data_IF_650063696415
#
_entry.id   IF_650063696415
#
_cell.length_a   1.000
_cell.length_b   1.000
_cell.length_c   1.000
_cell.angle_alpha   90.00
_cell.angle_beta   90.00
_cell.angle_gamma   90.00
#
_symmetry.space_group_name_H-M   'P 1'
#
loop_
_entity.id
_entity.type
_entity.pdbx_description
1 polymer ?
#
# COMPACT_ATOMS: atom_id res chain seq x y z
N UNK A 1 -19.99 38.37 -7.65
CA UNK A 1 -18.24 37.70 -7.47
C UNK A 1 -18.07 36.65 -6.65
N UNK A 2 -18.37 35.37 -7.02
CA UNK A 2 -17.78 34.58 -5.54
C UNK A 2 -16.82 34.71 -5.32
N UNK A 3 -15.88 35.21 -4.32
CA UNK A 3 -14.44 34.79 -3.84
C UNK A 3 -14.53 33.17 -3.36
N UNK A 4 -13.36 32.82 -4.32
CA UNK A 4 -13.27 31.26 -4.77
C UNK A 4 -12.67 31.06 -3.06
N UNK A 5 -13.24 29.81 -2.19
CA UNK A 5 -12.98 29.15 -0.96
C UNK A 5 -10.85 28.95 -1.03
N UNK A 6 -10.39 29.54 -0.80
CA UNK A 6 -8.97 29.10 -0.44
C UNK A 6 -9.12 28.03 0.36
N UNK A 7 -8.56 26.87 -0.62
CA UNK A 7 -8.57 25.07 0.15
C UNK A 7 -7.61 25.56 1.46
N UNK A 8 -8.58 25.23 2.57
CA UNK A 8 -8.01 25.15 3.84
C UNK A 8 -7.12 24.15 4.16
N UNK A 9 -6.40 23.23 3.02
CA UNK A 9 -5.68 21.83 3.59
C UNK A 9 -4.54 22.53 2.89
N UNK A 10 -3.77 22.59 4.01
CA UNK A 10 -2.05 22.96 3.21
C UNK A 10 -1.31 22.04 2.08
N UNK A 11 -2.06 20.10 2.73
CA UNK A 11 -1.39 19.52 1.88
C UNK A 11 -1.97 19.92 0.17
N UNK A 12 -3.04 20.36 -0.11
CA UNK A 12 -3.41 20.49 -1.30
C UNK A 12 -2.82 22.33 -1.62
N UNK A 13 -2.57 22.98 -1.12
CA UNK A 13 -2.40 24.48 -1.24
C UNK A 13 -0.67 24.36 -1.60
N UNK A 14 0.03 23.50 -0.86
CA UNK A 14 1.45 23.75 -1.37
C UNK A 14 1.45 22.66 -2.01
N UNK A 15 0.63 21.72 -2.66
CA UNK A 15 1.00 20.93 -3.51
C UNK A 15 2.03 20.92 -4.53
N UNK A 16 2.99 20.16 -4.97
CA UNK A 16 4.11 20.80 -6.24
C UNK A 16 3.34 21.11 -7.58
N UNK A 17 3.46 22.36 -8.01
CA UNK A 17 2.63 22.47 -9.87
C UNK A 17 3.91 22.00 -10.61
N UNK A 18 5.02 22.16 -10.49
CA UNK A 18 6.14 21.68 -11.47
C UNK A 18 7.04 20.45 -10.75
N UNK A 19 7.83 19.97 -11.40
CA UNK A 19 8.85 18.72 -11.28
C UNK A 19 10.01 19.68 -9.89
N UNK A 20 10.32 20.78 -10.55
CA UNK A 20 11.53 21.63 -9.65
C UNK A 20 10.98 21.35 -8.50
N UNK A 21 9.88 21.64 -7.93
CA UNK A 21 9.25 21.91 -6.63
C UNK A 21 9.03 20.75 -5.61
N UNK A 22 9.17 19.26 -6.40
CA UNK A 22 9.34 17.68 -5.94
C UNK A 22 10.03 17.67 -5.24
N UNK A 23 10.23 16.82 -3.90
CA UNK A 23 11.61 16.50 -3.59
C UNK A 23 11.51 15.08 -3.01
N UNK A 24 12.51 14.20 -3.05
CA UNK A 24 12.99 13.05 -2.89
C UNK A 24 12.57 12.61 -4.60
N UNK A 25 13.46 10.78 -4.11
CA UNK A 25 13.05 10.13 -5.44
C UNK A 25 13.67 10.97 -6.89
N UNK A 26 14.57 11.80 -6.90
CA UNK A 26 15.04 12.28 -7.87
C UNK A 26 15.33 12.18 -9.48
N UNK A 27 16.18 10.65 -8.79
CA UNK A 27 16.62 9.58 -9.88
C UNK A 27 15.25 9.08 -10.93
N UNK A 28 14.06 8.88 -9.97
CA UNK A 28 13.19 7.96 -10.59
C UNK A 28 12.09 9.34 -11.51
N UNK A 29 11.76 10.61 -10.66
CA UNK A 29 10.99 11.71 -11.63
C UNK A 29 12.15 12.01 -12.87
N UNK A 30 13.37 11.66 -12.72
CA UNK A 30 14.49 11.99 -14.00
C UNK A 30 13.88 10.62 -15.05
N UNK A 31 13.66 9.55 -14.95
CA UNK A 31 13.28 8.17 -15.43
C UNK A 31 11.50 8.68 -16.11
N UNK A 32 10.87 9.29 -15.10
CA UNK A 32 9.47 9.21 -15.60
C UNK A 32 9.61 10.33 -17.01
N UNK A 33 10.32 11.22 -16.69
CA UNK A 33 10.43 12.65 -17.42
C UNK A 33 10.74 12.23 -18.69
N UNK A 34 11.77 11.02 -19.47
CA UNK A 34 12.49 10.11 -20.24
C UNK A 34 11.74 9.51 -20.65
N UNK A 35 10.56 8.89 -20.26
CA UNK A 35 9.45 7.76 -20.60
C UNK A 35 8.43 8.50 -21.45
N UNK A 36 8.26 10.16 -20.68
CA UNK A 36 6.98 11.33 -21.24
C UNK A 36 7.83 11.68 -22.62
N UNK A 37 8.76 12.17 -22.35
CA UNK A 37 9.53 12.96 -24.10
C UNK A 37 9.71 11.74 -25.27
N UNK A 38 9.82 10.57 -24.39
CA UNK A 38 9.14 9.62 -25.63
C UNK A 38 8.14 9.57 -26.35
N UNK A 39 6.85 9.71 -25.72
CA UNK A 39 5.91 9.96 -26.33
C UNK A 39 5.49 11.50 -27.10
N UNK A 40 6.48 12.41 -26.64
CA UNK A 40 6.46 14.28 -27.46
C UNK A 40 7.15 13.45 -28.88
N UNK A 41 7.85 12.65 -29.25
CA UNK A 41 8.52 12.20 -30.14
C UNK A 41 7.84 11.80 -31.50
N UNK A 42 6.52 11.44 -31.00
CA UNK A 42 5.49 10.64 -32.02
C UNK A 42 5.67 8.87 -32.28
N UNK A 43 6.70 8.55 -31.33
CA UNK A 43 7.12 7.37 -31.20
C UNK A 43 6.43 6.79 -29.77
N UNK A 44 5.57 5.34 -30.52
CA UNK A 44 5.15 4.99 -29.53
C UNK A 44 5.84 4.14 -28.35
N UNK A 45 6.16 4.56 -27.28
CA UNK A 45 7.15 3.46 -26.52
C UNK A 45 6.50 1.69 -26.21
N UNK A 46 7.53 1.15 -26.58
CA UNK A 46 7.32 -0.26 -26.07
C UNK A 46 6.24 -0.61 -24.80
N UNK A 47 6.45 0.11 -24.11
CA UNK A 47 5.76 0.15 -22.35
C UNK A 47 4.89 1.69 -22.62
N UNK A 48 3.77 1.11 -22.90
CA UNK A 48 2.41 2.71 -23.24
C UNK A 48 2.15 2.81 -21.47
N UNK A 49 2.60 2.33 -20.66
CA UNK A 49 1.92 2.04 -19.10
C UNK A 49 3.03 2.65 -18.53
N UNK A 50 2.72 3.53 -17.46
CA UNK A 50 3.46 3.86 -16.29
C UNK A 50 3.33 3.33 -15.02
N UNK A 51 3.57 2.65 -13.88
CA UNK A 51 3.36 2.35 -12.98
C UNK A 51 4.38 2.97 -12.01
N UNK A 52 3.91 3.57 -10.90
CA UNK A 52 4.16 4.44 -9.93
C UNK A 52 3.47 3.75 -8.98
N UNK A 53 4.73 2.63 -8.08
CA UNK A 53 4.61 1.79 -6.69
C UNK A 53 5.00 2.72 -5.79
N UNK A 54 4.70 2.60 -4.67
CA UNK A 54 5.37 2.79 -3.28
C UNK A 54 4.66 3.29 -2.54
N UNK A 55 4.92 3.73 -0.77
CA UNK A 55 3.89 4.45 0.18
C UNK A 55 3.34 5.35 -0.24
N UNK A 56 2.48 5.46 0.44
CA UNK A 56 1.60 6.34 0.77
C UNK A 56 2.01 8.14 0.85
N UNK A 57 1.99 8.83 -0.05
CA UNK A 57 2.41 10.00 0.90
C UNK A 57 4.05 10.46 0.43
N UNK A 58 4.10 9.79 -0.98
CA UNK A 58 5.65 10.21 -1.69
C UNK A 58 5.58 11.37 -2.57
N UNK A 59 4.36 11.56 -3.13
CA UNK A 59 4.07 12.17 -4.37
C UNK A 59 3.87 11.93 -5.59
N UNK A 60 3.33 10.04 -5.12
CA UNK A 60 2.92 9.64 -7.00
C UNK A 60 1.90 10.53 -7.96
N UNK A 61 0.80 10.34 -7.11
CA UNK A 61 -0.26 11.22 -8.02
C UNK A 61 0.13 12.66 -8.09
N UNK A 62 0.77 13.73 -7.68
CA UNK A 62 1.69 14.58 -7.58
C UNK A 62 2.09 14.75 -8.86
N UNK A 63 3.46 14.14 -8.96
CA UNK A 63 4.32 13.53 -10.20
C UNK A 63 3.44 13.73 -11.44
N UNK A 64 1.96 13.01 -11.29
CA UNK A 64 1.27 12.84 -12.51
C UNK A 64 0.63 14.23 -12.83
N UNK A 65 0.07 14.82 -12.09
CA UNK A 65 -0.48 16.13 -12.02
C UNK A 65 0.38 17.04 -12.69
N UNK A 66 1.78 17.30 -11.86
CA UNK A 66 3.38 18.64 -11.83
C UNK A 66 3.49 18.41 -13.32
N UNK A 67 3.64 17.14 -14.22
CA UNK A 67 4.30 17.20 -15.70
C UNK A 67 3.15 17.26 -16.46
N UNK A 68 1.57 16.80 -16.24
CA UNK A 68 0.70 17.04 -17.15
C UNK A 68 0.66 18.88 -17.49
N UNK A 69 0.89 19.38 -16.07
CA UNK A 69 0.79 20.93 -16.20
C UNK A 69 1.71 21.29 -16.78
N UNK A 70 3.26 20.92 -16.59
CA UNK A 70 4.92 21.59 -17.56
C UNK A 70 4.72 21.16 -18.68
N UNK A 71 4.33 20.03 -19.40
CA UNK A 71 4.04 20.16 -20.24
C UNK A 71 2.71 20.52 -21.04
N UNK A 72 1.69 21.52 -20.51
CA UNK A 72 0.41 21.79 -21.29
C UNK A 72 -1.02 20.54 -21.56
N UNK A 73 -0.64 19.27 -21.11
CA UNK A 73 -1.14 18.29 -21.53
C UNK A 73 -2.64 18.10 -20.61
N UNK A 74 -3.76 18.08 -21.34
CA UNK A 74 -5.15 17.41 -20.55
C UNK A 74 -5.00 16.24 -19.57
N UNK A 75 -4.86 16.38 -18.32
CA UNK A 75 -5.40 14.76 -18.15
C UNK A 75 -6.57 14.43 -17.19
N UNK A 76 -6.86 13.25 -17.82
CA UNK A 76 -7.91 12.45 -17.22
C UNK A 76 -7.50 11.75 -16.21
N UNK A 77 -8.04 12.12 -14.87
CA UNK A 77 -7.82 11.00 -13.82
C UNK A 77 -9.16 10.39 -13.18
N UNK A 78 -8.80 9.08 -13.27
CA UNK A 78 -9.98 8.12 -12.71
C UNK A 78 -9.12 7.68 -11.67
N UNK A 79 -10.30 7.15 -10.05
CA UNK A 79 -9.74 7.03 -8.99
C UNK A 79 -10.06 5.42 -9.54
N UNK A 80 -9.76 4.50 -9.50
CA UNK A 80 -9.74 3.44 -9.71
C UNK A 80 -10.38 2.28 -8.56
N UNK A 81 -10.61 2.85 -6.89
CA UNK A 81 -10.78 2.86 -6.04
C UNK A 81 -12.29 3.00 -5.42
N UNK A 82 -12.88 4.17 -6.52
CA UNK A 82 -14.24 4.39 -6.41
C UNK A 82 -14.97 4.05 -7.60
N UNK A 83 -14.19 3.71 -9.29
CA UNK A 83 -14.59 3.57 -10.16
C UNK A 83 -14.46 1.91 -10.74
N UNK A 84 -14.67 1.14 -9.80
CA UNK A 84 -14.23 -0.72 -9.41
C UNK A 84 -14.66 -1.32 -10.78
N UNK A 85 -14.62 -0.43 -12.31
CA UNK A 85 -15.85 -1.51 -13.25
C UNK A 85 -14.54 -1.02 -14.30
N UNK A 86 -14.66 -2.21 -15.16
CA UNK A 86 -14.11 -2.54 -16.44
C UNK A 86 -14.85 -1.22 -17.52
N UNK A 87 -15.76 -0.90 -17.39
CA UNK A 87 -16.90 0.07 -18.34
C UNK A 87 -16.32 1.81 -17.73
N UNK A 88 -15.57 2.18 -16.81
CA UNK A 88 -15.39 3.44 -16.23
C UNK A 88 -13.88 3.36 -16.87
N UNK A 89 -13.11 2.53 -16.56
CA UNK A 89 -11.76 2.60 -17.58
C UNK A 89 -12.19 2.48 -19.46
N UNK A 90 -12.86 1.80 -19.42
CA UNK A 90 -13.04 1.60 -21.14
C UNK A 90 -13.66 3.03 -21.45
N UNK A 91 -14.26 3.76 -20.86
CA UNK A 91 -14.85 4.98 -20.88
C UNK A 91 -13.86 5.87 -21.07
N UNK A 92 -12.98 6.03 -20.00
CA UNK A 92 -11.63 6.79 -19.92
C UNK A 92 -10.86 6.85 -21.09
N UNK A 93 -10.98 5.51 -21.61
CA UNK A 93 -10.09 5.09 -22.94
C UNK A 93 -10.22 6.48 -24.39
N UNK A 94 -12.01 6.15 -24.36
CA UNK A 94 -13.23 6.66 -25.69
C UNK A 94 -13.01 8.28 -25.04
N UNK A 95 -13.11 8.62 -23.97
CA UNK A 95 -12.79 10.06 -23.50
C UNK A 95 -11.57 10.49 -23.80
N UNK A 96 -10.65 9.74 -23.44
CA UNK A 96 -9.07 10.80 -23.98
C UNK A 96 -8.94 10.75 -25.60
N UNK A 97 -9.55 9.88 -25.76
CA UNK A 97 -9.15 10.16 -27.78
C UNK A 97 -10.40 11.21 -27.80
N UNK A 98 -11.11 11.25 -27.67
CA UNK A 98 -12.09 12.83 -27.55
C UNK A 98 -11.69 13.58 -27.50
N UNK A 99 -11.16 13.97 -26.27
CA UNK A 99 -10.85 15.05 -25.31
C UNK A 99 -10.18 16.13 -26.37
N UNK A 100 -8.86 15.25 -26.57
CA UNK A 100 -7.70 15.93 -27.60
C UNK A 100 -8.49 16.75 -29.04
N UNK A 101 -9.68 16.45 -29.64
CA UNK A 101 -10.84 16.52 -30.78
C UNK A 101 -11.41 17.76 -30.27
N UNK A 102 -11.86 18.34 -29.38
CA UNK A 102 -12.86 18.93 -28.58
C UNK A 102 -11.73 20.54 -28.14
N UNK A 103 -10.73 19.84 -27.60
CA UNK A 103 -10.12 21.09 -26.98
C UNK A 103 -9.52 21.81 -27.82
N UNK A 104 -8.48 20.74 -29.16
CA UNK A 104 -8.23 21.57 -30.28
C UNK A 104 -9.47 22.58 -30.97
N UNK A 105 -10.57 22.19 -31.33
CA UNK A 105 -11.66 22.67 -31.86
C UNK A 105 -12.15 23.95 -31.24
N UNK A 106 -11.88 24.15 -29.57
CA UNK A 106 -12.57 24.80 -28.64
C UNK A 106 -11.26 26.34 -29.06
N UNK A 107 -9.80 25.79 -28.75
CA UNK A 107 -8.61 26.90 -28.50
C UNK A 107 -8.06 27.46 -29.89
N UNK A 108 -8.52 27.21 -31.39
CA UNK A 108 -8.23 27.69 -32.04
C UNK A 108 -6.26 27.63 -32.77
N UNK A 109 -5.80 26.58 -31.93
CA UNK A 109 -4.24 27.01 -31.41
C UNK A 109 -3.84 25.23 -32.15
N UNK A 110 -3.12 24.91 -32.74
CA UNK A 110 -2.43 23.37 -33.20
C UNK A 110 -1.93 23.06 -31.72
N UNK A 111 -2.62 22.81 -30.75
CA UNK A 111 -2.16 22.08 -29.45
C UNK A 111 -1.44 20.80 -29.93
N UNK A 112 -0.70 20.66 -30.08
CA UNK A 112 0.34 19.32 -30.40
C UNK A 112 -0.12 18.41 -28.58
N UNK A 113 -0.94 18.62 -28.13
CA UNK A 113 -1.42 18.05 -26.85
C UNK A 113 -1.69 16.68 -26.57
N UNK A 114 -0.94 15.66 -25.67
CA UNK A 114 -1.46 14.63 -25.53
C UNK A 114 -2.23 14.87 -24.47
N UNK A 115 -3.13 13.46 -24.24
CA UNK A 115 -4.10 13.84 -22.78
C UNK A 115 -3.22 12.37 -22.06
N UNK A 116 -3.18 12.89 -20.78
CA UNK A 116 -2.79 11.64 -20.09
C UNK A 116 -3.64 10.86 -19.56
N UNK A 117 -3.87 9.41 -19.35
CA UNK A 117 -4.68 8.65 -18.46
C UNK A 117 -3.75 8.94 -17.28
N UNK A 118 -4.78 9.28 -16.11
CA UNK A 118 -4.28 9.00 -14.58
C UNK A 118 -4.78 7.86 -14.39
N UNK A 119 -4.73 6.61 -13.67
CA UNK A 119 -5.75 5.67 -13.06
C UNK A 119 -4.95 5.71 -11.58
N UNK A 120 -5.36 6.20 -10.67
CA UNK A 120 -4.86 6.13 -9.59
C UNK A 120 -5.37 5.28 -8.85
N UNK A 121 -4.23 4.76 -7.47
CA UNK A 121 -4.31 3.68 -6.50
C UNK A 121 -5.58 2.36 -7.29
N UNK A 122 -4.35 1.68 -8.43
CA UNK A 122 -4.92 0.85 -9.13
C UNK A 122 -4.39 -0.78 -8.34
N UNK A 123 -4.10 -0.42 -7.23
CA UNK A 123 -4.43 -1.61 -6.61
C UNK A 123 -5.80 -2.36 -5.72
N UNK A 124 -6.41 -0.94 -5.68
CA UNK A 124 -7.72 -1.22 -5.69
C UNK A 124 -8.55 -2.43 -6.50
N UNK A 125 -8.01 -2.26 -7.79
CA UNK A 125 -9.38 -2.77 -8.90
C UNK A 125 -9.24 -4.35 -8.40
N UNK A 126 -10.85 -4.80 -8.76
CA UNK A 126 -11.32 -5.71 -8.38
C UNK A 126 -11.28 -6.83 -9.64
N UNK A 127 -11.34 -8.04 -9.68
CA UNK A 127 -11.34 -8.82 -10.85
C UNK A 127 -9.93 -9.23 -11.04
N UNK A 128 -9.10 -10.53 -11.70
CA UNK A 128 -8.43 -11.18 -12.14
C UNK A 128 -8.18 -10.24 -13.93
N UNK A 129 -6.71 -11.00 -14.12
CA UNK A 129 -6.22 -10.11 -15.14
C UNK A 129 -6.79 -11.71 -16.04
N UNK A 130 -7.28 -12.45 -16.06
CA UNK A 130 -8.03 -13.22 -17.08
C UNK A 130 -9.00 -12.46 -17.90
N UNK A 131 -8.54 -12.58 -19.44
CA UNK A 131 -9.36 -11.88 -20.49
C UNK A 131 -10.93 -12.14 -20.01
N UNK A 132 -12.04 -10.87 -20.14
CA UNK A 132 -13.45 -11.03 -20.14
C UNK A 132 -13.59 -10.89 -21.45
N UNK A 133 -15.05 -11.92 -21.57
CA UNK A 133 -15.83 -12.08 -23.09
C UNK A 133 -15.93 -9.90 -23.23
N UNK A 134 -15.97 -9.73 -24.43
CA UNK A 134 -16.15 -8.16 -24.93
C UNK A 134 -18.47 -8.51 -24.79
N UNK A 135 -18.65 -9.70 -25.33
CA UNK A 135 -20.11 -9.75 -24.84
C UNK A 135 -20.35 -9.72 -23.47
N UNK A 136 -19.94 -9.56 -22.15
CA UNK A 136 -20.37 -9.00 -20.53
C UNK A 136 -20.37 -7.70 -20.99
N UNK A 137 -19.26 -6.93 -21.84
CA UNK A 137 -19.32 -5.68 -21.12
C UNK A 137 -20.29 -4.74 -22.36
N UNK A 138 -20.44 -4.59 -23.36
CA UNK A 138 -21.49 -4.39 -24.36
C UNK A 138 -22.83 -4.07 -23.43
N UNK A 139 -23.01 -5.44 -22.96
CA UNK A 139 -24.80 -5.47 -21.97
C UNK A 139 -24.56 -4.62 -20.93
N UNK A 140 -23.74 -4.42 -20.80
CA UNK A 140 -23.53 -3.49 -19.21
C UNK A 140 -23.17 -1.33 -19.64
N UNK A 141 -23.01 -1.41 -20.93
CA UNK A 141 -22.93 0.02 -21.40
C UNK A 141 -24.36 1.01 -21.99
N UNK A 142 -25.23 -0.34 -22.44
CA UNK A 142 -26.16 0.22 -23.05
C UNK A 142 -27.78 -0.01 -22.53
N UNK A 143 -27.84 0.10 -20.84
CA UNK A 143 -28.40 0.71 -20.25
C UNK A 143 -28.65 1.84 -19.55
N UNK A 144 -29.36 3.02 -19.83
CA UNK A 144 -29.63 4.10 -19.46
C UNK A 144 -29.71 4.55 -17.64
N UNK A 145 -30.78 2.90 -17.66
CA UNK A 145 -31.17 2.96 -16.27
C UNK A 145 -31.18 1.01 -16.15
N UNK A 146 -30.01 0.87 -15.19
CA UNK A 146 -29.81 -0.56 -15.08
C UNK A 146 -28.91 -1.18 -14.20
N UNK A 147 -28.98 -2.47 -13.25
CA UNK A 147 -28.47 -2.69 -12.10
C UNK A 147 -27.20 -3.16 -11.94
N UNK A 148 -26.68 -2.43 -10.57
CA UNK A 148 -25.37 -2.28 -10.35
C UNK A 148 -25.73 -4.35 -10.17
N UNK A 149 -25.39 -4.58 -11.34
CA UNK A 149 -24.78 -5.90 -11.13
C UNK A 149 -23.65 -6.44 -10.13
N UNK A 150 -23.76 -6.97 -8.84
CA UNK A 150 -22.94 -7.27 -8.00
C UNK A 150 -21.73 -8.74 -9.05
N UNK A 151 -20.59 -8.17 -9.55
CA UNK A 151 -20.01 -9.15 -10.11
C UNK A 151 -18.59 -8.21 -10.99
N UNK A 152 -17.54 -8.07 -9.28
CA UNK A 152 -16.80 -7.72 -9.35
C UNK A 152 -15.24 -8.74 -10.73
N UNK A 153 -15.99 -8.52 -11.81
CA UNK A 153 -15.06 -9.83 -12.72
C UNK A 153 -14.80 -8.45 -14.13
N UNK A 154 -13.31 -7.50 -13.78
CA UNK A 154 -12.63 -7.56 -14.84
C UNK A 154 -11.88 -6.34 -15.16
N UNK A 155 -11.77 -5.23 -13.91
CA UNK A 155 -10.85 -4.67 -13.96
C UNK A 155 -9.67 -4.39 -14.41
N UNK A 156 -8.53 -5.50 -13.66
CA UNK A 156 -7.54 -5.69 -14.51
C UNK A 156 -7.25 -6.18 -15.48
N UNK A 157 -7.85 -6.55 -16.05
CA UNK A 157 -8.06 -7.25 -17.48
C UNK A 157 -8.59 -6.02 -18.81
N UNK A 158 -9.09 -5.34 -18.18
CA UNK A 158 -9.48 -4.30 -18.89
C UNK A 158 -8.05 -2.94 -18.73
N UNK A 159 -7.54 -3.04 -17.83
CA UNK A 159 -6.55 -2.47 -17.57
C UNK A 159 -5.29 -2.95 -18.78
N UNK A 160 -5.23 -4.10 -18.73
CA UNK A 160 -4.09 -4.78 -19.98
C UNK A 160 -4.41 -3.67 -21.37
N UNK A 161 -5.80 -4.22 -21.73
CA UNK A 161 -6.26 -4.31 -23.19
C UNK A 161 -6.26 -2.46 -23.19
N UNK A 162 -6.38 -1.57 -22.71
CA UNK A 162 -6.44 -0.08 -22.40
C UNK A 162 -4.72 0.12 -22.57
N UNK A 163 -4.02 -0.35 -21.60
CA UNK A 163 -2.20 -0.83 -22.32
C UNK A 163 -1.90 -1.19 -23.03
N UNK A 164 -2.97 -2.31 -24.04
CA UNK A 164 -2.08 -2.39 -25.09
C UNK A 164 -2.74 -1.94 -26.36
N UNK A 165 -4.01 -1.08 -26.07
CA UNK A 165 -4.53 -0.42 -27.42
C UNK A 165 -4.10 1.42 -27.21
N UNK A 166 -4.26 1.72 -26.11
CA UNK A 166 -3.80 3.46 -26.06
C UNK A 166 -2.87 4.21 -26.81
N UNK A 167 -3.30 5.12 -27.34
CA UNK A 167 -2.32 5.75 -28.02
C UNK A 167 -1.82 6.98 -27.14
N UNK A 168 -2.36 7.01 -25.90
CA UNK A 168 -2.39 8.57 -24.94
C UNK A 168 -1.41 7.48 -23.75
N UNK A 169 -0.18 8.65 -23.11
CA UNK A 169 0.59 7.53 -21.99
C UNK A 169 -0.68 8.10 -20.94
N UNK A 170 -0.07 6.37 -20.39
CA UNK A 170 -1.09 5.81 -19.38
C UNK A 170 0.06 5.81 -17.89
N UNK A 171 -0.23 7.05 -17.17
CA UNK A 171 0.02 6.60 -15.73
C UNK A 171 -0.89 5.94 -14.67
N UNK A 172 -0.32 4.70 -14.31
CA UNK A 172 -1.08 3.75 -12.83
C UNK A 172 -0.26 4.50 -11.63
N UNK A 173 -0.99 4.67 -10.29
CA UNK A 173 -0.51 4.68 -9.22
C UNK A 173 -0.70 3.51 -8.14
N UNK A 174 0.46 2.74 -7.62
CA UNK A 174 -0.26 1.76 -6.40
C UNK A 174 0.73 1.77 -5.24
N UNK A 175 -0.34 1.67 -4.22
CA UNK A 175 0.43 1.70 -3.00
C UNK A 175 0.81 0.47 -2.48
N UNK A 176 0.22 -0.28 -2.71
CA UNK A 176 0.65 -1.94 -2.28
C UNK A 176 0.95 -2.99 -3.68
N UNK A 177 1.56 -2.55 -4.39
CA UNK A 177 1.80 -3.95 -5.64
C UNK A 177 1.56 -5.32 -5.56
N UNK A 178 1.24 -5.90 -3.88
CA UNK A 178 1.07 -7.13 -3.94
C UNK A 178 -0.21 -7.44 -4.49
N UNK A 179 -0.89 -6.57 -3.78
CA UNK A 179 -2.80 -6.56 -4.12
C UNK A 179 -2.37 -5.95 -5.78
N UNK A 180 -1.65 -5.08 -6.58
CA UNK A 180 -2.64 -5.19 -7.80
C UNK A 180 -2.37 -6.50 -8.39
N UNK A 181 -1.19 -7.28 -8.18
CA UNK A 181 -0.43 -8.37 -8.61
C UNK A 181 -1.38 -9.85 -8.11
N UNK A 182 -2.00 -9.89 -6.70
CA UNK A 182 -2.48 -11.01 -6.53
C UNK A 182 -1.87 -12.07 -5.90
N UNK A 183 -2.13 -12.21 -4.47
CA UNK A 183 -1.65 -13.71 -3.53
C UNK A 183 -1.14 -14.86 -4.42
N UNK A 184 -1.74 -15.12 -5.03
CA UNK A 184 -1.50 -16.24 -5.88
C UNK A 184 -0.74 -16.36 -6.79
N UNK A 185 -1.10 -16.08 -8.05
CA UNK A 185 -0.08 -15.83 -9.56
C UNK A 185 0.78 -14.33 -9.53
N UNK A 186 0.94 -14.33 -9.24
CA UNK A 186 1.82 -12.78 -8.37
C UNK A 186 2.76 -12.25 -9.90
N UNK A 187 3.52 -13.14 -9.72
CA UNK A 187 4.68 -13.29 -10.69
C UNK A 187 4.37 -13.00 -12.24
N UNK A 188 3.07 -14.11 -12.59
CA UNK A 188 3.07 -14.53 -13.83
C UNK A 188 2.23 -12.79 -14.07
N UNK A 189 1.19 -12.19 -12.97
CA UNK A 189 0.87 -10.81 -13.35
C UNK A 189 1.36 -9.73 -13.47
N UNK A 190 2.62 -9.21 -12.83
CA UNK A 190 3.45 -8.58 -12.43
C UNK A 190 4.37 -8.85 -14.01
N UNK A 191 4.71 -10.12 -14.13
CA UNK A 191 5.51 -10.25 -15.98
C UNK A 191 4.38 -9.92 -16.56
N UNK A 192 3.08 -9.74 -16.83
CA UNK A 192 1.96 -9.72 -18.09
C UNK A 192 1.77 -8.06 -18.11
N UNK A 193 1.88 -6.93 -16.61
CA UNK A 193 1.94 -5.74 -16.78
C UNK A 193 3.35 -5.36 -17.27
N UNK A 194 4.48 -5.76 -16.61
CA UNK A 194 5.97 -5.12 -16.67
C UNK A 194 5.43 -5.43 -18.28
N UNK A 195 5.15 -6.13 -19.31
CA UNK A 195 5.35 -6.20 -21.18
C UNK A 195 5.32 -5.07 -21.08
N UNK A 196 4.13 -4.33 -20.65
CA UNK A 196 3.07 -3.19 -21.28
C UNK A 196 3.40 -1.63 -20.59
N UNK A 197 3.78 -1.61 -19.22
CA UNK A 197 4.22 -0.95 -18.73
C UNK A 197 5.50 -0.62 -17.84
N UNK A 198 6.00 0.09 -17.63
CA UNK A 198 7.21 0.75 -16.62
C UNK A 198 6.83 0.71 -15.38
N UNK A 199 7.73 0.04 -14.30
CA UNK A 199 7.56 -0.03 -13.03
C UNK A 199 8.70 0.75 -12.44
N UNK A 200 8.33 1.56 -11.95
CA UNK A 200 9.43 2.55 -11.51
C UNK A 200 8.46 2.70 -9.46
N UNK A 201 9.49 2.48 -8.61
CA UNK A 201 9.27 2.27 -7.17
C UNK A 201 9.62 3.74 -6.20
N UNK A 202 8.67 3.96 -5.87
CA UNK A 202 9.15 5.28 -5.11
C UNK A 202 9.51 4.98 -3.50
N UNK A 203 10.47 5.46 -2.91
CA UNK A 203 10.70 5.15 -1.40
C UNK A 203 10.55 5.98 -0.59
N UNK A 204 9.90 5.90 0.75
CA UNK A 204 10.12 6.87 1.42
C UNK A 204 11.17 8.65 1.20
N UNK A 205 10.73 9.60 1.39
CA UNK A 205 11.32 11.00 1.57
C UNK A 205 12.38 10.39 2.35
N UNK A 206 13.79 10.76 2.43
CA UNK A 206 15.13 11.42 3.28
C UNK A 206 14.70 12.25 4.15
N UNK A 207 15.06 12.27 5.45
CA UNK A 207 15.02 13.38 6.07
C UNK A 207 16.14 14.92 5.73
N UNK A 208 16.70 15.27 5.18
CA UNK A 208 16.98 16.28 4.21
C UNK A 208 15.90 17.16 2.99
N UNK A 209 15.30 16.04 2.21
CA UNK A 209 14.12 16.60 1.52
C UNK A 209 13.07 17.10 2.26
N UNK A 210 13.08 16.32 3.12
CA UNK A 210 11.68 16.77 3.92
C UNK A 210 11.98 17.95 4.89
N UNK A 211 13.41 18.10 5.48
CA UNK A 211 13.47 19.70 5.77
C UNK A 211 12.91 21.06 5.06
N UNK A 212 13.83 20.17 3.56
CA UNK A 212 13.48 21.14 2.65
C UNK A 212 12.04 21.69 2.51
N UNK A 213 11.10 20.98 2.71
CA UNK A 213 9.72 20.99 2.40
C UNK A 213 9.11 21.88 3.50
N UNK A 214 9.75 21.55 5.17
CA UNK A 214 9.15 21.49 5.88
C UNK A 214 9.41 23.32 6.03
N UNK A 215 10.56 24.15 5.75
CA UNK A 215 11.08 25.03 5.96
C UNK A 215 10.33 25.95 4.65
N UNK A 216 10.47 25.75 3.40
CA UNK A 216 9.61 26.00 2.20
C UNK A 216 8.05 26.46 2.64
N UNK A 217 7.11 25.23 3.45
CA UNK A 217 5.98 25.85 3.43
C UNK A 217 5.59 26.36 4.86
N UNK A 218 6.50 26.47 5.95
CA UNK A 218 6.57 27.15 7.11
C UNK A 218 6.94 29.22 6.97
N UNK A 219 8.05 29.35 5.54
CA UNK A 219 8.43 30.22 5.05
C UNK A 219 7.09 30.91 4.68
N UNK A 220 6.67 30.24 3.68
CA UNK A 220 5.81 30.77 2.88
C UNK A 220 4.23 31.16 3.52
N UNK A 221 4.16 30.64 4.92
CA UNK A 221 3.19 30.75 6.16
C UNK A 221 3.84 31.80 7.07
N UNK A 222 5.03 32.29 6.88
CA UNK A 222 5.14 33.31 7.55
C UNK A 222 5.31 33.19 9.27
N UNK A 223 5.23 31.32 9.68
CA UNK A 223 5.94 30.93 10.87
C UNK A 223 7.28 30.09 10.89
N UNK A 224 7.48 31.06 12.19
CA UNK A 224 9.17 30.52 12.53
C UNK A 224 8.92 29.11 13.79
N UNK A 225 10.05 28.20 13.12
CA UNK A 225 10.06 27.07 13.91
C UNK A 225 11.76 27.11 14.83
N UNK A 226 12.20 26.32 15.50
CA UNK A 226 13.20 26.05 16.25
C UNK A 226 13.79 24.58 15.69
N UNK A 227 15.08 24.73 15.40
CA UNK A 227 15.78 23.84 14.77
C UNK A 227 15.81 22.51 15.72
N UNK A 228 15.55 22.10 17.03
CA UNK A 228 15.37 21.34 17.69
C UNK A 228 13.90 20.42 17.54
N UNK A 229 12.94 21.63 17.44
CA UNK A 229 11.76 21.19 17.10
C UNK A 229 11.14 20.95 15.60
N UNK A 230 11.71 21.45 14.56
CA UNK A 230 11.97 20.72 13.09
C UNK A 230 12.62 19.20 13.28
N UNK A 231 13.72 19.45 13.91
CA UNK A 231 14.40 17.90 14.04
C UNK A 231 13.45 16.99 14.20
N UNK A 232 12.98 17.08 15.44
CA UNK A 232 11.76 16.52 16.21
C UNK A 232 10.85 15.96 15.29
N UNK A 233 10.37 17.12 14.67
CA UNK A 233 8.87 16.76 13.88
C UNK A 233 9.27 15.66 12.36
N UNK A 234 10.64 16.13 11.70
CA UNK A 234 11.48 15.08 10.54
C UNK A 234 11.85 13.22 11.41
N UNK A 235 12.82 13.45 12.73
CA UNK A 235 13.05 12.00 13.11
C UNK A 235 11.22 11.18 13.15
N UNK A 236 10.46 11.84 13.63
CA UNK A 236 9.20 11.40 13.50
C UNK A 236 8.25 10.73 12.48
N UNK A 237 8.67 11.99 11.68
CA UNK A 237 8.22 11.46 10.36
C UNK A 237 8.55 10.20 9.52
N UNK A 238 7.76 8.66 8.96
CA UNK A 238 8.25 8.26 8.09
C UNK A 238 8.64 8.45 6.64
N UNK A 239 8.78 9.48 6.44
CA UNK A 239 9.02 10.22 4.76
C UNK A 239 7.85 10.16 3.94
N UNK A 240 6.74 10.48 4.68
CA UNK A 240 5.40 10.61 4.04
C UNK A 240 5.04 12.27 4.06
N UNK A 241 5.22 13.08 3.26
CA UNK A 241 5.25 14.76 2.63
C UNK A 241 3.81 15.15 3.21
N UNK A 242 2.70 14.03 2.63
CA UNK A 242 1.63 15.02 2.91
C UNK A 242 1.57 14.80 4.56
N UNK A 243 1.65 14.30 5.01
CA UNK A 243 1.70 13.77 6.87
C UNK A 243 1.93 14.93 7.08
N UNK A 244 3.36 14.93 6.66
CA UNK A 244 4.52 16.38 7.24
C UNK A 244 3.59 17.71 7.07
N UNK A 245 2.80 17.77 6.09
CA UNK A 245 2.59 19.04 6.10
C UNK A 245 1.39 19.43 6.57
N UNK A 246 0.68 18.35 6.73
CA UNK A 246 -0.56 18.22 7.83
C UNK A 246 -0.23 18.49 9.15
N UNK A 247 0.86 18.04 9.59
CA UNK A 247 1.38 18.55 10.92
C UNK A 247 1.91 19.54 10.95
N UNK A 248 2.66 20.31 9.86
CA UNK A 248 3.07 21.58 10.28
C UNK A 248 1.55 22.50 10.15
N UNK A 249 0.65 22.13 9.65
CA UNK A 249 -0.80 23.04 9.55
C UNK A 249 -0.91 22.94 11.00
N UNK A 250 -1.40 21.69 11.38
CA UNK A 250 -1.57 21.89 12.95
C UNK A 250 -0.99 22.34 14.07
N UNK A 251 0.59 22.31 13.79
CA UNK A 251 1.24 23.23 14.63
C UNK A 251 0.96 24.68 14.55
N UNK A 252 0.80 25.14 13.04
CA UNK A 252 0.64 26.68 12.85
C UNK A 252 -0.69 27.46 13.43
N UNK A 253 -1.75 26.10 13.65
CA UNK A 253 -3.09 26.84 14.58
C UNK A 253 -3.07 26.86 15.91
N UNK A 254 -1.87 25.76 16.76
CA UNK A 254 -1.75 25.71 18.16
C UNK A 254 -0.74 26.75 18.23
N UNK A 255 0.18 26.94 17.38
CA UNK A 255 1.41 28.19 18.09
C UNK A 255 1.47 29.10 17.64
N UNK A 256 1.19 30.35 18.58
CA UNK A 256 1.28 31.74 17.69
C UNK A 256 2.57 32.13 16.86
N UNK A 257 2.17 31.63 16.28
CA UNK A 257 3.38 31.98 15.06
C UNK A 257 4.66 31.62 14.76
N UNK A 258 5.11 31.48 16.34
CA UNK A 258 6.49 30.63 16.24
C UNK A 258 6.13 29.18 17.18
N UNK A 259 6.72 27.82 16.13
CA UNK A 259 6.78 26.66 16.54
C UNK A 259 7.91 26.20 17.54
N UNK A 260 7.70 26.38 18.97
CA UNK A 260 8.97 25.58 20.00
C UNK A 260 9.01 23.86 20.29
N UNK A 261 9.73 23.51 20.84
CA UNK A 261 9.61 21.86 21.00
C UNK A 261 8.29 21.32 21.82
N UNK A 262 8.03 22.21 22.67
CA UNK A 262 6.59 22.13 23.45
C UNK A 262 5.60 21.83 22.68
N UNK A 263 5.15 22.72 21.38
CA UNK A 263 3.95 22.44 20.81
C UNK A 263 4.09 20.96 20.24
N UNK A 264 5.66 20.51 19.61
CA UNK A 264 6.07 19.39 18.66
C UNK A 264 5.46 18.54 19.77
N UNK A 265 5.88 18.56 21.24
CA UNK A 265 5.59 17.86 21.85
C UNK A 265 3.95 17.50 22.63
N UNK A 266 3.03 18.58 22.44
CA UNK A 266 1.86 18.51 22.42
C UNK A 266 0.57 17.95 21.81
N UNK A 267 1.66 18.25 20.57
CA UNK A 267 0.71 17.56 19.03
C UNK A 267 0.90 16.06 19.03
N UNK A 268 2.43 15.83 20.34
CA UNK A 268 2.55 14.39 19.86
C UNK A 268 1.25 13.53 21.36
N UNK A 269 1.20 14.38 22.11
CA UNK A 269 0.17 13.64 23.09
C UNK A 269 -0.90 13.13 22.89
N UNK A 270 -1.81 14.38 21.69
CA UNK A 270 -2.94 14.32 20.89
C UNK A 270 -2.60 13.41 19.96
N UNK A 271 -2.05 13.80 18.99
CA UNK A 271 -1.29 12.51 17.95
C UNK A 271 -0.71 11.26 18.20
N UNK A 272 -1.19 10.95 18.87
CA UNK A 272 -0.12 9.41 18.73
C UNK A 272 -0.92 8.80 17.43
N UNK A 273 -0.66 9.40 16.21
CA UNK A 273 -0.64 8.17 14.52
C UNK A 273 0.09 7.25 15.16
N UNK A 274 -1.09 6.34 15.06
CA UNK A 274 -1.04 5.10 14.76
C UNK A 274 0.16 5.02 13.45
N UNK A 275 1.11 5.32 13.04
CA UNK A 275 2.26 5.31 12.11
C UNK A 275 2.19 3.56 12.16
N UNK A 276 1.62 2.83 11.70
CA UNK A 276 1.81 1.41 11.30
C UNK A 276 2.80 1.16 11.37
N UNK A 277 3.43 0.66 12.34
CA UNK A 277 4.87 0.12 12.02
C UNK A 277 5.20 -1.00 11.14
N UNK A 278 6.27 -1.37 10.25
CA UNK A 278 6.87 -2.48 9.45
C UNK A 278 6.81 -3.75 10.82
N UNK A 279 5.91 -5.15 10.47
CA UNK A 279 6.03 -5.86 11.34
C UNK A 279 7.43 -6.14 11.70
N UNK A 280 8.40 -6.30 10.63
CA UNK A 280 9.55 -6.62 11.38
C UNK A 280 10.62 -5.91 12.32
N UNK A 281 9.66 -4.48 12.54
CA UNK A 281 10.48 -3.57 12.94
C UNK A 281 9.50 -3.59 14.62
N UNK A 282 8.68 -3.84 14.67
CA UNK A 282 7.34 -4.27 15.70
C UNK A 282 7.92 -5.73 16.80
N UNK A 283 8.31 -6.25 15.34
CA UNK A 283 8.72 -7.59 16.40
C UNK A 283 10.53 -7.31 16.85
N UNK A 284 11.04 -6.96 16.34
CA UNK A 284 12.50 -6.32 16.73
C UNK A 284 12.23 -5.81 17.89
N UNK A 285 11.53 -5.06 18.00
CA UNK A 285 11.02 -3.75 19.03
C UNK A 285 11.15 -4.34 20.37
N UNK A 286 9.85 -5.34 20.29
CA UNK A 286 9.55 -6.23 20.98
C UNK A 286 10.29 -7.61 21.78
N UNK A 287 10.83 -7.85 20.73
CA UNK A 287 12.07 -9.04 21.24
C UNK A 287 13.64 -8.03 21.66
N UNK A 288 13.75 -7.14 21.46
CA UNK A 288 14.82 -6.20 22.43
C UNK A 288 13.78 -5.65 24.01
N UNK A 289 13.28 -5.70 24.05
CA UNK A 289 12.22 -5.55 25.29
C UNK A 289 12.80 -6.00 26.32
N UNK A 290 13.03 -5.37 27.65
CA UNK A 290 12.85 -5.33 29.11
C UNK A 290 11.80 -5.83 29.63
N UNK A 291 10.76 -4.55 29.01
CA UNK A 291 9.81 -4.49 29.54
C UNK A 291 8.40 -4.63 29.19
N UNK A 292 7.66 -5.68 29.25
CA UNK A 292 6.33 -6.29 28.93
C UNK A 292 5.37 -5.11 27.95
N UNK A 293 5.44 -4.01 29.00
CA UNK A 293 4.53 -2.85 28.41
C UNK A 293 4.99 -2.08 27.39
N UNK A 294 6.58 -1.93 27.04
CA UNK A 294 7.28 -1.31 25.68
C UNK A 294 7.06 -2.43 24.60
N UNK A 295 7.25 -3.72 24.79
CA UNK A 295 6.51 -4.69 23.22
C UNK A 295 5.67 -4.71 23.62
N UNK A 296 4.54 -4.59 24.54
CA UNK A 296 3.17 -4.61 23.98
C UNK A 296 2.60 -3.34 22.66
N UNK A 297 3.24 -2.52 23.72
CA UNK A 297 3.18 -1.11 22.82
C UNK A 297 3.44 -1.09 21.03
N UNK A 298 4.99 -1.87 21.61
CA UNK A 298 5.42 -2.16 20.03
C UNK A 298 4.66 -2.90 18.87
N UNK A 299 4.05 -3.98 19.65
CA UNK A 299 2.93 -4.84 19.26
C UNK A 299 1.19 -4.23 18.21
N UNK A 300 1.47 -3.15 19.35
CA UNK A 300 -0.03 -2.89 19.12
C UNK A 300 0.02 -1.92 18.00
N UNK A 301 1.11 -1.12 17.55
CA UNK A 301 1.68 -0.71 16.73
C UNK A 301 1.61 -1.02 15.25
N UNK A 302 1.60 -2.37 15.42
CA UNK A 302 2.14 -3.09 14.24
C UNK A 302 1.03 -3.00 13.30
N UNK A 303 1.59 -3.22 11.71
CA UNK A 303 0.49 -3.24 10.93
C UNK A 303 -0.18 -4.88 10.28
N UNK A 304 -0.29 -5.67 11.51
CA UNK A 304 -0.85 -6.93 11.25
C UNK A 304 -1.90 -7.22 12.79
N UNK A 305 -2.53 -8.11 12.00
CA UNK A 305 -3.69 -8.37 13.18
C UNK A 305 -3.29 -9.67 14.25
N UNK A 306 -3.48 -9.68 15.79
CA UNK A 306 -3.09 -10.28 16.46
C UNK A 306 -2.93 -11.91 15.74
N UNK A 307 -3.55 -12.68 14.90
CA UNK A 307 -3.48 -13.95 14.43
C UNK A 307 -2.36 -13.77 13.58
N UNK A 308 -2.17 -12.78 12.95
CA UNK A 308 -0.98 -12.82 11.98
C UNK A 308 0.54 -12.82 13.13
N UNK A 309 0.26 -11.62 13.99
CA UNK A 309 1.44 -11.50 14.63
C UNK A 309 2.10 -12.93 15.56
N UNK A 310 0.66 -13.66 16.48
CA UNK A 310 0.86 -14.89 16.89
C UNK A 310 1.40 -15.74 15.85
N UNK A 311 1.32 -15.80 14.68
CA UNK A 311 2.24 -17.03 13.74
C UNK A 311 3.47 -16.70 13.52
N UNK A 312 4.13 -14.53 13.14
CA UNK A 312 4.83 -14.58 13.43
C UNK A 312 5.97 -14.94 14.58
N UNK A 313 5.51 -14.25 16.11
CA UNK A 313 6.02 -14.81 17.24
C UNK A 313 6.59 -16.69 17.49
N UNK A 314 5.60 -17.64 16.96
CA UNK A 314 5.65 -18.81 16.77
C UNK A 314 7.22 -19.23 15.70
N UNK A 315 6.57 -18.65 14.81
CA UNK A 315 7.88 -18.82 13.65
C UNK A 315 9.43 -18.18 14.13
N UNK A 316 9.23 -17.11 14.91
CA UNK A 316 10.56 -16.37 15.12
C UNK A 316 11.40 -16.85 16.42
N UNK A 317 10.58 -17.65 17.36
CA UNK A 317 11.08 -17.02 18.59
C UNK A 317 12.05 -18.78 18.66
N UNK A 318 12.35 -19.78 17.58
CA UNK A 318 13.33 -20.57 17.69
C UNK A 318 14.48 -20.38 17.02
N UNK A 319 14.61 -19.15 16.32
CA UNK A 319 16.03 -18.37 15.67
C UNK A 319 16.49 -17.46 17.13
N UNK A 320 15.01 -16.67 17.79
CA UNK A 320 15.56 -15.83 18.92
C UNK A 320 15.42 -16.10 20.31
N UNK A 321 14.99 -17.24 20.61
CA UNK A 321 15.12 -17.86 22.04
C UNK A 321 15.65 -18.89 22.43
N UNK A 322 16.43 -19.25 23.42
CA UNK A 322 16.71 -20.64 23.79
C UNK A 322 16.08 -21.68 23.98
N UNK A 323 16.10 -22.87 24.11
CA UNK A 323 15.49 -23.82 24.17
C UNK A 323 14.89 -23.99 25.49
N UNK A 324 15.37 -23.14 26.68
CA UNK A 324 14.64 -23.14 28.04
C UNK A 324 13.61 -22.14 28.09
N UNK A 325 13.94 -20.65 27.29
CA UNK A 325 12.98 -19.84 26.77
C UNK A 325 12.04 -19.98 26.44
N UNK A 326 11.95 -20.90 25.27
CA UNK A 326 10.98 -21.40 24.80
C UNK A 326 9.66 -22.56 25.24
N UNK A 327 10.48 -23.06 26.16
CA UNK A 327 9.31 -24.21 26.61
C UNK A 327 8.77 -23.31 27.97
N UNK A 328 9.54 -22.52 28.22
CA UNK A 328 8.65 -21.03 29.76
C UNK A 328 7.62 -20.36 28.51
N UNK A 329 7.77 -19.85 27.28
CA UNK A 329 6.87 -19.57 26.87
C UNK A 329 5.52 -20.07 25.76
N UNK A 330 5.81 -21.36 25.25
CA UNK A 330 4.65 -22.02 25.20
C UNK A 330 3.28 -22.36 25.69
N UNK A 331 3.25 -22.19 26.80
CA UNK A 331 1.87 -22.51 27.05
C UNK A 331 1.13 -21.06 27.36
N UNK A 332 1.75 -19.59 27.21
CA UNK A 332 1.52 -18.55 27.07
C UNK A 332 1.07 -18.54 25.42
N UNK A 333 1.52 -19.01 24.63
CA UNK A 333 1.36 -19.03 22.89
C UNK A 333 0.03 -19.78 22.72
N UNK A 334 -0.05 -21.01 23.00
CA UNK A 334 -0.83 -22.11 23.09
C UNK A 334 -2.60 -21.18 24.02
N UNK A 335 -2.40 -21.04 25.16
CA UNK A 335 -3.23 -20.25 25.41
C UNK A 335 -3.97 -19.13 24.68
N UNK A 336 -2.94 -17.95 23.81
CA UNK A 336 -3.26 -17.11 22.81
C UNK A 336 -4.17 -17.61 21.99
N UNK A 337 -3.51 -18.48 21.30
CA UNK A 337 -4.27 -18.81 19.91
C UNK A 337 -5.72 -19.67 20.48
N UNK A 338 -5.50 -20.46 21.88
CA UNK A 338 -7.10 -20.59 22.20
C UNK A 338 -7.99 -19.60 22.05
N UNK A 339 -7.62 -18.43 22.47
CA UNK A 339 -8.39 -17.03 23.03
C UNK A 339 -8.42 -16.75 21.73
N UNK A 340 -7.97 -16.85 20.84
CA UNK A 340 -8.02 -16.06 19.55
C UNK A 340 -9.36 -16.73 18.83
N UNK A 341 -8.91 -17.98 18.89
CA UNK A 341 -10.24 -19.14 18.27
C UNK A 341 -11.97 -19.21 19.21
N UNK A 342 -11.52 -17.81 20.38
CA UNK A 342 -13.03 -18.02 20.66
C UNK A 342 -13.51 -16.78 19.78
N UNK A 343 -12.96 -16.41 19.06
CA UNK A 343 -13.86 -15.09 18.38
C UNK A 343 -14.23 -15.83 16.94
N UNK A 344 -14.28 -16.88 16.44
CA UNK A 344 -14.81 -18.10 15.62
C UNK A 344 -16.72 -18.55 16.62
N UNK A 345 -16.57 -18.44 17.43
CA UNK A 345 -17.49 -19.25 18.59
C UNK A 345 -18.54 -18.30 18.82
N UNK A 346 -18.02 -16.97 19.66
CA UNK A 346 -19.34 -16.00 20.06
C UNK A 346 -18.99 -14.62 20.03
N UNK A 347 -18.04 -14.56 18.56
CA UNK A 347 -17.77 -12.92 18.13
C UNK A 347 -17.29 -12.12 18.86
N UNK A 348 -16.95 -12.81 19.67
CA UNK A 348 -16.41 -11.38 21.04
C UNK A 348 -14.39 -11.26 20.76
N UNK A 349 -14.83 -9.84 20.33
CA UNK A 349 -13.61 -9.29 19.95
C UNK A 349 -12.58 -8.89 21.28
N UNK A 350 -13.14 -9.08 22.12
CA UNK A 350 -12.34 -8.83 23.47
C UNK A 350 -11.49 -9.93 23.71
N UNK A 351 -11.57 -11.12 23.11
CA UNK A 351 -10.45 -12.12 23.13
C UNK A 351 -9.19 -11.69 22.90
N UNK A 352 -9.22 -10.44 21.56
CA UNK A 352 -8.47 -10.27 21.06
C UNK A 352 -7.29 -9.70 21.59
N UNK A 353 -7.34 -8.51 23.06
CA UNK A 353 -6.51 -8.31 24.04
C UNK A 353 -5.29 -9.49 24.53
N UNK A 354 -6.03 -10.48 24.86
CA UNK A 354 -5.64 -11.82 25.44
C UNK A 354 -4.52 -11.96 24.35
N UNK A 355 -4.75 -12.03 22.80
CA UNK A 355 -4.34 -12.82 22.12
C UNK A 355 -3.46 -12.25 21.39
N UNK A 356 -3.18 -10.84 21.40
CA UNK A 356 -1.53 -10.10 21.47
C UNK A 356 -0.82 -10.15 22.25
N UNK A 357 -1.76 -9.73 23.68
CA UNK A 357 -0.73 -9.38 24.93
C UNK A 357 0.21 -10.39 25.56
N UNK A 358 -1.23 -11.98 25.60
CA UNK A 358 0.28 -12.43 26.57
C UNK A 358 1.40 -13.62 25.49
N UNK A 359 1.59 -13.27 24.36
CA UNK A 359 2.43 -13.56 23.26
C UNK A 359 3.88 -12.74 24.04
N UNK A 360 3.55 -11.33 23.78
CA UNK A 360 4.24 -10.12 24.21
C UNK A 360 5.09 -10.37 25.09
N UNK A 361 3.49 -10.35 26.23
CA UNK A 361 4.54 -10.56 27.85
C UNK A 361 5.62 -11.47 27.54
N UNK A 362 5.13 -12.70 27.49
CA UNK A 362 6.05 -14.08 27.37
C UNK A 362 7.44 -13.72 27.11
N UNK A 363 7.02 -12.95 25.79
CA UNK A 363 8.73 -13.15 25.27
C UNK A 363 9.76 -11.70 25.96
N UNK A 364 8.72 -10.87 26.69
CA UNK A 364 9.76 -9.96 27.28
C UNK A 364 10.10 -10.34 29.11
N UNK A 365 9.24 -11.47 28.87
CA UNK A 365 9.47 -12.27 30.17
C UNK A 365 10.52 -13.30 30.38
N UNK A 366 10.73 -13.19 28.99
CA UNK A 366 12.26 -14.47 28.83
C UNK A 366 13.60 -13.63 28.32
N UNK A 367 13.34 -12.62 28.62
CA UNK A 367 14.53 -11.59 28.19
C UNK A 367 16.23 -12.03 28.17
N UNK A 368 16.18 -12.83 29.05
CA UNK A 368 17.26 -13.18 29.95
C UNK A 368 17.74 -14.55 29.38
N UNK A 369 17.17 -15.31 28.56
CA UNK A 369 17.10 -16.80 28.01
C UNK A 369 17.36 -16.27 26.12
N UNK A 370 17.25 -15.13 25.83
CA UNK A 370 17.47 -15.33 24.59
C UNK A 370 19.09 -15.76 24.47
N UNK A 371 19.15 -15.86 22.70
CA UNK A 371 20.48 -16.18 22.14
C UNK A 371 21.52 -15.06 22.08
N UNK A 372 23.12 -15.34 22.12
CA UNK A 372 23.84 -14.42 22.00
C UNK A 372 23.70 -14.06 20.56
N UNK A 373 22.79 -12.83 19.84
CA UNK A 373 23.53 -12.61 18.58
C UNK A 373 21.83 -11.78 18.26
N UNK A 374 22.14 -10.45 17.45
CA UNK A 374 21.08 -10.07 17.33
C UNK A 374 20.05 -10.53 16.79
N UNK A 375 18.61 -9.61 17.55
CA UNK A 375 17.49 -10.37 16.83
C UNK A 375 17.23 -10.16 15.09
N UNK A 376 17.18 -11.61 14.43
CA UNK A 376 17.01 -11.83 13.06
C UNK A 376 15.89 -12.46 12.91
N UNK A 377 14.64 -11.40 12.61
CA UNK A 377 13.39 -11.91 12.19
C UNK A 377 13.15 -11.86 10.69
N UNK A 378 12.72 -13.21 10.10
CA UNK A 378 12.43 -13.82 8.95
C UNK A 378 10.80 -13.99 9.03
N UNK A 379 10.56 -14.18 7.99
CA UNK A 379 8.53 -14.32 7.12
C UNK A 379 8.35 -15.53 7.76
N UNK A 380 7.67 -15.66 8.38
CA UNK A 380 6.68 -17.32 8.76
C UNK A 380 6.54 -18.09 7.05
N UNK A 381 7.18 -19.14 6.94
CA UNK A 381 6.90 -19.52 5.80
C UNK A 381 5.55 -19.98 5.46
N UNK A 382 5.55 -20.72 6.60
CA UNK A 382 3.99 -21.31 6.59
C UNK A 382 2.57 -20.09 5.72
N UNK A 383 2.84 -18.78 6.22
CA UNK A 383 2.04 -17.39 5.63
C UNK A 383 1.87 -17.52 4.15
N UNK A 384 3.53 -17.96 3.79
CA UNK A 384 3.28 -18.28 2.31
C UNK A 384 2.50 -19.34 1.15
N UNK A 385 2.61 -20.48 2.13
CA UNK A 385 1.50 -21.41 2.11
C UNK A 385 0.32 -21.30 1.60
N UNK A 386 0.09 -22.02 0.51
CA UNK A 386 -1.28 -21.10 -0.79
C UNK A 386 -0.89 -20.84 -2.36
N UNK A 387 -0.03 -20.55 -2.32
CA UNK A 387 0.64 -20.22 -3.71
C UNK A 387 1.17 -21.11 -4.51
N UNK A 388 1.55 -22.39 -3.63
CA UNK A 388 2.62 -23.61 -4.28
C UNK A 388 2.24 -24.07 -5.45
N UNK A 389 2.72 -24.31 -6.52
CA UNK A 389 2.15 -25.31 -7.79
C UNK A 389 1.44 -26.80 -7.73
N UNK A 390 2.10 -27.51 -6.51
CA UNK A 390 1.63 -28.76 -6.53
C UNK A 390 0.51 -28.82 -5.49
N UNK A 391 -0.22 -27.66 -5.32
CA UNK A 391 -1.42 -27.67 -4.93
C UNK A 391 -2.31 -27.50 -5.26
N UNK A 392 -2.84 -28.60 -6.37
CA UNK A 392 -3.81 -28.92 -6.93
C UNK A 392 -5.26 -28.37 -6.60
N UNK A 393 -6.10 -26.93 -7.30
CA UNK A 393 -7.05 -26.41 -6.63
C UNK A 393 -8.09 -27.49 -6.63
N UNK A 394 -7.95 -28.38 -7.75
CA UNK A 394 -9.29 -28.94 -7.86
C UNK A 394 -9.22 -29.96 -7.05
N UNK A 395 -8.04 -31.01 -6.63
CA UNK A 395 -7.87 -32.00 -5.34
C UNK A 395 -8.39 -31.30 -3.80
N UNK A 396 -8.44 -30.05 -3.68
CA UNK A 396 -8.58 -29.44 -2.55
C UNK A 396 -10.44 -29.24 -2.23
N UNK A 397 -10.83 -28.68 -3.80
CA UNK A 397 -12.36 -28.88 -3.90
C UNK A 397 -13.03 -30.37 -3.72
N UNK A 398 -12.36 -31.27 -4.51
CA UNK A 398 -13.08 -32.49 -3.90
C UNK A 398 -13.35 -32.91 -2.59
N UNK A 399 -11.39 -33.19 -2.10
CA UNK A 399 -11.54 -33.53 -1.17
C UNK A 399 -12.39 -32.17 0.58
N UNK A 400 -12.45 -31.18 0.33
CA UNK A 400 -13.36 -30.80 1.03
C UNK A 400 -14.65 -30.54 0.40
N UNK A 401 -15.14 -31.00 -0.32
CA UNK A 401 -16.57 -31.27 -0.93
C UNK A 401 -16.63 -32.75 -0.22
N UNK A 402 -15.85 -33.87 -0.36
CA UNK A 402 -16.26 -35.13 0.16
C UNK A 402 -16.29 -35.09 1.65
N UNK A 403 -15.47 -34.38 2.50
CA UNK A 403 -15.59 -34.41 3.72
C UNK A 403 -16.28 -32.80 4.93
N UNK A 404 -16.98 -32.43 3.29
CA UNK A 404 -17.97 -31.78 4.42
C UNK A 404 -17.08 -29.94 4.79
N UNK A 405 -15.86 -29.89 4.62
CA UNK A 405 -15.30 -28.95 5.27
C UNK A 405 -15.37 -27.89 3.93
N UNK A 406 -14.63 -26.61 4.35
CA UNK A 406 -14.37 -25.45 3.75
C UNK A 406 -13.61 -25.80 2.91
N UNK A 407 -13.35 -25.38 1.97
CA UNK A 407 -12.07 -25.01 0.96
C UNK A 407 -10.57 -24.32 1.71
N UNK A 408 -11.01 -23.17 2.43
CA UNK A 408 -9.63 -23.08 3.56
C UNK A 408 -9.88 -23.82 4.78
N UNK A 409 -10.37 -24.46 5.13
CA UNK A 409 -9.95 -25.24 6.15
C UNK A 409 -8.95 -26.60 5.96
N UNK A 410 -9.79 -26.74 4.76
CA UNK A 410 -9.01 -28.28 3.83
C UNK A 410 -7.70 -27.74 3.83
N UNK A 411 -7.42 -26.90 2.82
CA UNK A 411 -6.51 -26.31 2.34
C UNK A 411 -5.47 -26.09 4.15
N UNK A 412 -5.75 -25.55 4.93
CA UNK A 412 -4.99 -24.60 6.05
C UNK A 412 -4.44 -25.86 7.29
N UNK A 413 -5.51 -26.45 7.14
CA UNK A 413 -5.54 -27.73 8.43
C UNK A 413 -5.27 -28.83 8.18
N UNK A 414 -5.99 -29.36 7.18
CA UNK A 414 -6.17 -30.79 6.87
C UNK A 414 -4.95 -31.20 6.22
N UNK A 415 -4.72 -30.79 4.74
CA UNK A 415 -4.11 -30.73 4.03
C UNK A 415 -1.97 -30.84 4.28
N UNK A 416 -1.91 -30.34 5.25
CA UNK A 416 -0.31 -30.10 5.48
C UNK A 416 -0.11 -31.35 6.31
N UNK A 417 -1.50 -32.03 7.40
CA UNK A 417 -1.24 -33.27 7.45
C UNK A 417 -1.31 -34.57 7.01
N UNK A 418 -2.53 -34.41 6.07
CA UNK A 418 -1.85 -35.52 4.89
C UNK A 418 -1.17 -35.62 4.26
N UNK A 419 -0.44 -34.66 3.96
CA UNK A 419 1.33 -34.29 2.93
C UNK A 419 1.96 -34.88 4.12
N UNK A 420 1.54 -34.31 5.26
CA UNK A 420 3.43 -34.93 6.42
C UNK A 420 3.03 -36.80 6.51
N UNK A 421 1.78 -36.97 5.99
CA UNK A 421 1.74 -38.70 6.58
C UNK A 421 1.94 -39.60 5.30
N UNK A 422 1.61 -38.67 3.94
CA UNK A 422 1.92 -39.22 2.59
C UNK A 422 3.34 -38.96 1.90
N UNK A 423 3.91 -38.02 2.23
CA UNK A 423 5.49 -37.48 1.95
C UNK A 423 6.29 -38.00 2.38
N UNK A 424 7.18 -39.00 2.71
CA UNK A 424 8.10 -40.08 3.15
C UNK A 424 9.43 -39.12 3.55
N UNK A 425 9.68 -37.65 2.63
CA UNK A 425 10.39 -36.82 2.93
C UNK A 425 10.27 -35.67 4.04
N UNK A 426 9.09 -35.63 4.12
CA UNK A 426 8.25 -34.41 5.31
C UNK A 426 8.33 -35.53 6.34
N UNK A 427 8.28 -36.07 7.20
CA UNK A 427 7.92 -37.34 7.93
C UNK A 427 9.15 -38.13 8.70
N UNK A 428 10.06 -38.23 8.58
CA UNK A 428 11.24 -38.57 9.20
C UNK A 428 12.15 -37.52 10.12
#
# INVERSE_FOLDING_TARGET
MEQGKEDDDWAERYRPSTLSDMEGNGDKIRRVRIWLEGWESGKTPKKRGLLLSGPPGVGKTTLAHAIAKEKGWSIVELNASEQRNAAAIRSSATRGSQYVSLENFSRGSESTGKTVILLDEVDHLSGGFSQVSEERIHTTMGSEEGPVLKGDSGGKAELLNLLDKTENPVIMTCNDPMKLWGRGNWRRNRDRVNRVAENIIFERVGATDLRRIALRVLDSEGVGIDPEALDALIRRNPGDLRALVKDLQSLSVTANGHVDIASVSELSGSVLRDSQINVFESLKRAYNSDSGLLASEAILNSDKDPDEILAWFSWNNQSVISSRGLEEISGAMCNSDSYLAAKFTNRAFRSWYWGSSLPTQAIAAVADTKNDGGVFISFPEFLRRGGETWRNIDLIERLAGSMGTSKSSFREDLWPALLAIHDKSLGA
#
